data_IF_993484082406
#
_entry.id   IF_993484082406
#
_cell.length_a   1.000
_cell.length_b   1.000
_cell.length_c   1.000
_cell.angle_alpha   90.00
_cell.angle_beta   90.00
_cell.angle_gamma   90.00
#
_symmetry.space_group_name_H-M   'P 1'
#
loop_
_entity.id
_entity.type
_entity.pdbx_description
1 polymer ?
#
# COMPACT_ATOMS: atom_id res chain seq x y z
N UNK A 1 14.00 11.73 10.23
CA UNK A 1 14.04 12.31 8.11
C UNK A 1 14.72 11.34 7.69
N UNK A 2 14.12 10.12 6.39
CA UNK A 2 14.89 9.32 5.89
C UNK A 2 16.15 9.93 5.06
N UNK A 3 17.07 9.18 4.76
CA UNK A 3 18.47 9.96 3.89
C UNK A 3 18.02 9.97 2.09
N UNK A 4 18.82 10.66 1.38
CA UNK A 4 18.34 10.59 0.12
C UNK A 4 18.32 8.88 -0.49
N UNK A 5 19.64 8.31 0.07
CA UNK A 5 19.74 6.96 -0.33
C UNK A 5 18.51 6.07 0.28
N UNK A 6 18.14 6.47 1.54
CA UNK A 6 17.09 5.63 2.41
C UNK A 6 15.82 5.57 1.05
N UNK A 7 16.23 6.65 1.24
CA UNK A 7 14.13 7.01 0.29
C UNK A 7 14.71 6.64 -0.82
N UNK A 8 15.40 6.33 -1.80
CA UNK A 8 15.65 5.52 -2.94
C UNK A 8 15.32 4.57 -3.05
N UNK A 9 15.74 3.86 -1.78
CA UNK A 9 15.91 2.57 -1.59
C UNK A 9 14.50 1.73 -1.64
N UNK A 10 13.90 2.38 -0.37
CA UNK A 10 12.75 1.80 0.20
C UNK A 10 11.50 2.05 -0.83
N UNK A 11 11.87 3.33 -2.33
CA UNK A 11 10.69 3.54 -3.14
C UNK A 11 11.21 2.39 -4.10
N UNK A 12 12.41 1.85 -4.26
CA UNK A 12 12.86 0.91 -5.48
C UNK A 12 11.95 -0.59 -4.83
N UNK A 13 12.83 -0.45 -3.23
CA UNK A 13 11.70 -2.10 -2.57
C UNK A 13 10.46 -1.98 -3.00
N UNK A 14 9.58 -1.07 -2.56
CA UNK A 14 7.76 -0.91 -3.00
C UNK A 14 7.24 -1.08 -3.73
N UNK A 15 8.25 -0.63 -5.38
CA UNK A 15 8.07 -0.60 -6.75
C UNK A 15 8.20 -2.68 -6.74
N UNK A 16 9.54 -3.20 -6.64
CA UNK A 16 9.44 -4.77 -6.57
C UNK A 16 8.54 -5.54 -5.73
N UNK A 17 8.33 -4.75 -4.71
CA UNK A 17 6.43 -5.40 -4.04
C UNK A 17 5.37 -5.75 -4.56
N UNK A 18 5.03 -4.90 -5.52
CA UNK A 18 3.63 -4.48 -5.80
C UNK A 18 3.77 -5.63 -7.29
N UNK A 19 5.12 -6.13 -7.79
CA UNK A 19 5.40 -7.10 -8.71
C UNK A 19 5.21 -8.30 -8.64
N UNK A 20 5.34 -8.48 -7.19
CA UNK A 20 4.80 -9.88 -6.98
C UNK A 20 3.29 -10.82 -7.00
N UNK A 21 3.49 -11.77 -7.10
CA UNK A 21 2.07 -12.46 -7.90
C UNK A 21 1.05 -12.35 -5.85
N UNK A 22 1.63 -12.19 -5.13
CA UNK A 22 0.79 -12.56 -3.87
C UNK A 22 0.32 -11.55 -3.62
N UNK A 23 0.80 -10.20 -4.07
CA UNK A 23 0.90 -8.78 -3.72
C UNK A 23 -0.39 -8.26 -4.73
N UNK A 24 -0.95 -8.71 -5.04
CA UNK A 24 -2.20 -8.58 -6.36
C UNK A 24 -3.36 -8.12 -5.60
N UNK A 25 -3.65 -8.57 -4.78
CA UNK A 25 -4.79 -8.41 -3.72
C UNK A 25 -4.56 -6.83 -3.11
N UNK A 26 -3.68 -6.78 -2.53
CA UNK A 26 -3.15 -5.99 -2.10
C UNK A 26 -3.31 -4.49 -2.74
N UNK A 27 -2.83 -4.77 -3.90
CA UNK A 27 -2.93 -3.41 -4.77
C UNK A 27 -3.54 -2.41 -4.98
N UNK A 28 -4.69 -2.79 -5.14
CA UNK A 28 -5.92 -2.08 -4.97
C UNK A 28 -6.80 -2.23 -3.40
N UNK A 29 -7.26 -0.72 -2.89
CA UNK A 29 -8.01 -0.65 -1.76
C UNK A 29 -9.19 -1.92 -1.79
N UNK A 30 -9.08 -2.32 -0.32
CA UNK A 30 -10.22 -3.48 -0.36
C UNK A 30 -11.57 -3.17 -1.02
N UNK A 31 -11.78 -4.05 -1.47
CA UNK A 31 -13.67 -3.65 -2.18
C UNK A 31 -14.74 -4.37 -1.01
N UNK A 32 -14.58 -4.34 0.04
CA UNK A 32 -15.40 -5.33 0.61
C UNK A 32 -16.70 -5.23 0.13
N UNK A 33 -17.26 -4.46 -0.11
CA UNK A 33 -19.02 -4.52 -1.37
C UNK A 33 -18.64 -5.66 -1.97
N UNK A 34 -18.04 -5.15 -2.94
CA UNK A 34 -17.64 -6.37 -3.91
C UNK A 34 -17.61 -8.06 -3.66
N UNK A 35 -16.62 -7.90 -2.40
CA UNK A 35 -16.17 -9.30 -1.53
C UNK A 35 -17.64 -10.08 -0.95
N UNK A 36 -18.48 -9.00 -0.40
CA UNK A 36 -19.56 -9.75 0.18
C UNK A 36 -19.10 -9.42 2.00
N UNK A 37 -17.85 -8.74 2.10
CA UNK A 37 -17.55 -8.95 4.31
C UNK A 37 -18.22 -6.99 4.48
N UNK A 38 -19.60 -7.17 4.94
CA UNK A 38 -20.16 -6.35 5.29
C UNK A 38 -19.40 -5.50 6.36
N UNK A 39 -18.70 -6.29 7.46
CA UNK A 39 -17.63 -5.91 8.55
C UNK A 39 -16.72 -5.95 8.78
N UNK A 40 -16.38 -5.49 7.41
CA UNK A 40 -14.64 -5.21 7.14
C UNK A 40 -14.31 -3.87 7.87
N UNK A 41 -15.04 -2.76 7.41
CA UNK A 41 -14.44 -1.71 8.46
C UNK A 41 -15.05 -1.49 9.58
N UNK A 42 -15.55 -2.53 10.46
CA UNK A 42 -15.92 -2.86 11.83
C UNK A 42 -14.67 -3.12 12.46
N UNK A 43 -14.19 -4.11 11.93
CA UNK A 43 -13.09 -5.10 12.36
C UNK A 43 -11.34 -4.44 12.17
N UNK A 44 -11.34 -3.99 10.34
CA UNK A 44 -10.15 -2.92 10.24
C UNK A 44 -10.75 -1.54 9.70
N UNK A 45 -10.00 -0.85 10.80
CA UNK A 45 -10.19 0.79 10.84
C UNK A 45 -9.70 1.52 10.45
N UNK A 46 -8.57 0.80 9.84
CA UNK A 46 -7.00 1.31 9.09
C UNK A 46 -7.49 0.87 7.90
N UNK A 47 -7.84 0.59 6.78
CA UNK A 47 -7.61 0.01 5.91
C UNK A 47 -6.73 0.87 5.26
N UNK A 48 -5.84 -0.16 4.70
CA UNK A 48 -4.31 0.24 3.59
C UNK A 48 -4.20 -0.76 2.67
N UNK A 49 -3.93 0.17 1.30
CA UNK A 49 -3.22 -0.66 0.00
C UNK A 49 -1.62 -0.20 -0.18
N UNK A 50 -1.21 -0.76 -1.11
CA UNK A 50 0.25 -0.64 -1.97
C UNK A 50 0.03 0.83 -2.82
N UNK A 51 -0.90 0.82 -3.35
CA UNK A 51 -1.59 2.43 -4.07
C UNK A 51 -1.61 3.56 -2.81
N UNK A 52 -1.97 3.25 -2.40
CA UNK A 52 -1.88 3.99 -1.08
C UNK A 52 -0.83 4.44 -0.30
N UNK A 53 0.01 3.58 -0.27
CA UNK A 53 1.86 3.65 0.50
C UNK A 53 1.95 4.37 -0.25
N UNK A 54 2.28 3.86 -1.90
CA UNK A 54 3.28 4.61 -2.79
C UNK A 54 2.38 6.16 -2.61
N UNK A 55 1.29 6.25 -2.91
CA UNK A 55 1.23 7.55 -3.14
C UNK A 55 1.44 8.54 -1.84
N UNK A 56 1.40 8.22 -0.91
CA UNK A 56 2.00 8.39 0.78
C UNK A 56 3.29 8.51 1.11
N UNK A 57 4.14 7.74 0.10
CA UNK A 57 5.38 7.96 0.13
C UNK A 57 6.12 8.67 -1.30
N UNK A 58 5.84 8.82 -1.74
CA UNK A 58 6.20 9.49 -3.04
C UNK A 58 5.71 11.50 -2.73
N UNK A 59 4.86 11.43 -1.87
CA UNK A 59 4.05 12.86 -1.10
C UNK A 59 5.09 13.15 -0.07
N UNK A 60 5.49 12.10 0.23
CA UNK A 60 6.70 12.02 1.81
C UNK A 60 8.01 12.10 0.80
N UNK A 61 8.12 12.45 -0.54
CA UNK A 61 9.80 13.19 -0.22
C UNK A 61 10.72 13.93 0.18
N UNK A 62 11.94 13.70 1.06
CA UNK A 62 12.24 14.84 1.52
C UNK A 62 13.09 15.90 0.23
#
# INVERSE_FOLDING_TARGET
TLSPAQFKFAQSTLHTLRKQRDTVPLNPPVNYIALDIPHYPKIIRHPIDLSTVDKKFSASNP
#
